data_IF_187397043978
#
_entry.id   IF_187397043978
#
_cell.length_a   1.000
_cell.length_b   1.000
_cell.length_c   1.000
_cell.angle_alpha   90.00
_cell.angle_beta   90.00
_cell.angle_gamma   90.00
#
_symmetry.space_group_name_H-M   'P 1'
#
loop_
_entity.id
_entity.type
_entity.pdbx_description
1 polymer ?
#
# COMPACT_ATOMS: atom_id res chain seq x y z
N UNK A 1 -14.43 19.14 -15.88
CA UNK A 1 -13.14 19.86 -14.80
C UNK A 1 -12.51 18.21 -14.56
N UNK A 2 -11.52 18.25 -15.31
CA UNK A 2 -10.76 17.38 -15.59
C UNK A 2 -10.00 16.85 -13.97
N UNK A 3 -10.72 16.43 -13.00
CA UNK A 3 -10.04 16.47 -11.84
C UNK A 3 -8.61 15.41 -12.07
N UNK A 4 -7.96 16.79 -11.67
CA UNK A 4 -6.34 15.84 -11.68
C UNK A 4 -6.36 15.16 -10.34
N UNK A 5 -6.09 13.75 -10.89
CA UNK A 5 -5.80 12.38 -10.11
C UNK A 5 -4.69 12.51 -9.32
N UNK A 6 -4.44 13.89 -8.19
CA UNK A 6 -2.93 13.93 -7.73
C UNK A 6 -2.77 12.72 -7.10
N UNK A 7 -1.94 11.89 -7.73
CA UNK A 7 -1.45 10.55 -6.83
C UNK A 7 -0.41 10.91 -5.89
N UNK A 8 -0.86 11.24 -5.01
CA UNK A 8 0.10 11.38 -3.40
C UNK A 8 0.42 10.05 -3.22
N UNK A 9 1.78 10.56 -2.85
CA UNK A 9 2.49 9.13 -2.15
C UNK A 9 2.57 9.80 -0.94
N UNK A 10 2.71 8.48 -0.60
CA UNK A 10 2.74 8.52 1.51
C UNK A 10 4.41 7.91 1.44
N UNK A 11 4.59 7.77 2.59
CA UNK A 11 5.91 7.10 3.22
C UNK A 11 5.21 6.11 3.73
N UNK A 12 6.36 5.07 3.57
CA UNK A 12 5.82 3.89 4.80
C UNK A 12 4.98 3.62 5.84
N UNK A 13 5.96 4.70 6.62
CA UNK A 13 5.00 5.12 8.00
C UNK A 13 3.54 5.45 7.93
N UNK A 14 3.33 6.54 7.21
CA UNK A 14 2.12 7.23 6.99
C UNK A 14 1.20 5.80 6.54
N UNK A 15 1.29 5.15 5.70
CA UNK A 15 0.75 3.97 5.39
C UNK A 15 0.12 3.23 6.39
N UNK A 16 1.33 2.66 6.92
CA UNK A 16 1.16 1.63 8.08
C UNK A 16 0.22 2.90 9.30
N UNK A 17 -0.07 4.16 9.74
CA UNK A 17 -0.64 4.53 10.16
C UNK A 17 -1.83 5.07 9.88
N UNK A 18 -2.14 4.28 8.58
CA UNK A 18 -3.55 5.05 7.83
C UNK A 18 -4.72 3.69 8.26
N UNK A 19 -5.89 4.54 8.84
CA UNK A 19 -6.72 3.10 9.02
C UNK A 19 -7.45 2.57 7.57
N UNK A 20 -6.79 2.73 6.44
CA UNK A 20 -7.53 1.59 5.31
C UNK A 20 -6.81 0.27 5.15
N UNK A 21 -5.98 -0.21 5.82
CA UNK A 21 -5.92 -0.91 5.81
C UNK A 21 -5.41 -2.23 7.53
N UNK A 22 -5.80 -3.14 7.62
CA UNK A 22 -5.96 -4.24 8.53
C UNK A 22 -4.74 -4.54 9.07
N UNK A 23 -4.97 -4.89 10.36
CA UNK A 23 -3.78 -4.74 11.15
C UNK A 23 -2.64 -6.23 10.35
N UNK A 24 -3.75 -7.46 10.24
CA UNK A 24 -2.81 -8.19 9.06
C UNK A 24 -2.15 -7.76 7.55
N UNK A 25 -2.81 -6.73 7.36
CA UNK A 25 -2.26 -6.31 5.64
C UNK A 25 -1.05 -5.04 6.27
N UNK A 26 -0.86 -4.35 7.40
CA UNK A 26 -0.31 -3.72 7.72
C UNK A 26 0.90 -4.74 8.07
N UNK A 27 1.13 -5.54 8.12
CA UNK A 27 2.16 -6.44 8.40
C UNK A 27 2.55 -7.03 7.43
N UNK A 28 1.80 -7.09 5.98
CA UNK A 28 2.19 -7.84 4.66
C UNK A 28 3.21 -6.52 4.22
N UNK A 29 2.40 -4.88 4.49
CA UNK A 29 2.56 -4.05 4.14
C UNK A 29 3.95 -3.22 4.54
N UNK A 30 4.29 -3.96 5.53
CA UNK A 30 5.37 -3.21 6.41
C UNK A 30 6.96 -4.41 6.00
N UNK A 31 6.53 -6.08 5.43
CA UNK A 31 7.24 -7.10 4.85
C UNK A 31 7.87 -6.29 3.38
N UNK A 32 6.76 -5.79 2.56
CA UNK A 32 6.76 -5.96 1.16
C UNK A 32 7.42 -3.92 0.99
N UNK A 33 7.24 -3.30 1.19
CA UNK A 33 7.34 -1.97 1.04
C UNK A 33 8.31 -1.71 1.58
N UNK A 34 9.49 -1.74 0.64
CA UNK A 34 10.82 -0.79 0.66
C UNK A 34 11.21 1.14 1.58
N UNK A 35 11.91 1.41 2.21
CA UNK A 35 11.87 2.46 2.18
C UNK A 35 11.91 3.61 1.07
N UNK A 36 11.08 3.53 0.83
CA UNK A 36 10.28 4.75 -0.77
C UNK A 36 9.36 5.13 -0.17
N UNK A 37 8.84 6.26 -1.64
CA UNK A 37 7.72 6.86 -1.38
C UNK A 37 6.57 5.81 -2.50
N UNK A 38 5.12 5.31 -2.00
CA UNK A 38 4.27 4.47 -2.52
C UNK A 38 3.07 5.36 -2.56
N UNK A 39 2.43 5.08 -3.51
CA UNK A 39 1.09 5.51 -3.74
C UNK A 39 -0.14 4.52 -3.15
N UNK A 40 -1.48 4.97 -2.48
CA UNK A 40 -2.31 4.09 -2.07
C UNK A 40 -2.47 2.65 -3.18
N UNK A 41 -2.64 3.17 -4.49
CA UNK A 41 -3.00 2.27 -4.95
C UNK A 41 -1.84 1.27 -5.49
N UNK A 42 -0.51 1.95 -5.59
CA UNK A 42 0.51 1.03 -5.73
C UNK A 42 0.94 -0.13 -4.42
N UNK A 43 0.17 0.64 -3.35
CA UNK A 43 0.27 -0.76 -2.11
C UNK A 43 -0.52 -1.81 -2.53
N UNK A 44 -1.99 -0.85 -2.44
CA UNK A 44 -3.12 -2.08 -3.17
C UNK A 44 -2.68 -3.26 -3.99
N UNK A 45 -2.20 -2.83 -5.27
CA UNK A 45 -1.63 -3.57 -6.05
C UNK A 45 -0.45 -4.24 -5.71
N UNK A 46 0.28 -4.18 -4.67
CA UNK A 46 1.35 -5.27 -3.99
C UNK A 46 0.73 -6.04 -3.26
N UNK A 47 0.15 -5.52 -2.23
CA UNK A 47 -0.86 -6.24 -1.30
C UNK A 47 -1.67 -7.57 -2.33
N UNK A 48 -2.48 -6.88 -3.05
CA UNK A 48 -2.93 -8.21 -3.76
C UNK A 48 -2.02 -9.09 -4.63
N UNK A 49 -0.92 -8.67 -5.35
CA UNK A 49 -0.36 -9.69 -5.50
C UNK A 49 0.69 -10.89 -4.77
N UNK A 50 0.85 -10.34 -3.61
CA UNK A 50 1.32 -11.09 -2.71
C UNK A 50 0.49 -12.05 -1.89
N UNK A 51 -0.74 -11.57 -1.75
CA UNK A 51 -2.10 -12.47 -1.14
C UNK A 51 -1.86 -13.54 -2.44
N UNK A 52 -1.90 -13.30 -3.38
CA UNK A 52 -2.48 -13.86 -4.66
C UNK A 52 -1.17 -15.32 -4.56
N UNK A 53 0.15 -14.58 -4.22
CA UNK A 53 0.99 -15.53 -4.06
C UNK A 53 1.42 -16.52 -3.29
N UNK A 54 0.71 -15.85 -1.90
CA UNK A 54 0.32 -16.70 -0.93
C UNK A 54 -0.59 -17.77 -0.87
N UNK A 55 -1.85 -18.02 -2.11
CA UNK A 55 -2.75 -19.10 -2.19
C UNK A 55 -2.51 -19.82 -2.73
N UNK A 56 -0.47 -20.27 -3.34
CA UNK A 56 -0.41 -21.57 -4.31
C UNK A 56 0.51 -21.95 -3.84
#
# INVERSE_FOLDING_TARGET
MAGKTTTRKYKKDQILRSNQFTVTDKYLIEAILEDKDYSLEQVKSLLEKEKKRSVK
#
